data_IF_184445806964
#
_entry.id   IF_184445806964
#
_cell.length_a   1.000
_cell.length_b   1.000
_cell.length_c   1.000
_cell.angle_alpha   90.00
_cell.angle_beta   90.00
_cell.angle_gamma   90.00
#
_symmetry.space_group_name_H-M   'P 1'
#
loop_
_entity.id
_entity.type
_entity.pdbx_description
1 polymer ?
#
# COMPACT_ATOMS: atom_id res chain seq x y z
N UNK A 1 -8.08 -10.78 3.39
CA UNK A 1 -8.48 -11.72 1.86
C UNK A 1 -9.58 -13.06 2.76
N UNK A 2 -10.71 -12.72 2.45
CA UNK A 2 -11.24 -13.80 2.98
C UNK A 2 -12.31 -14.74 2.34
N UNK A 3 -11.98 -14.14 0.64
CA UNK A 3 -13.00 -15.11 -0.44
C UNK A 3 -11.69 -16.21 -0.66
N UNK A 4 -12.37 -17.51 0.03
CA UNK A 4 -11.93 -18.64 -0.81
C UNK A 4 -11.30 -18.64 -2.41
N UNK A 5 -11.92 -18.17 -2.86
CA UNK A 5 -12.16 -17.82 -4.31
C UNK A 5 -10.97 -17.74 -4.83
N UNK A 6 -10.17 -16.26 -4.40
CA UNK A 6 -8.99 -15.44 -4.55
C UNK A 6 -7.51 -16.50 -4.37
N UNK A 7 -7.96 -17.03 -3.19
CA UNK A 7 -6.66 -18.40 -2.77
C UNK A 7 -6.91 -19.72 -3.68
N UNK A 8 -8.12 -20.13 -3.91
CA UNK A 8 -8.63 -20.83 -4.76
C UNK A 8 -7.67 -20.63 -6.53
N UNK A 9 -8.08 -19.34 -6.56
CA UNK A 9 -7.09 -18.89 -7.75
C UNK A 9 -5.96 -19.05 -7.89
N UNK A 10 -5.46 -18.73 -6.90
CA UNK A 10 -3.29 -18.57 -6.38
C UNK A 10 -3.41 -20.13 -6.68
N UNK A 11 -3.70 -20.99 -5.82
CA UNK A 11 -3.31 -22.37 -5.62
C UNK A 11 -3.27 -23.19 -6.92
N UNK A 12 -4.80 -22.69 -7.65
CA UNK A 12 -4.51 -23.60 -9.09
C UNK A 12 -3.60 -22.88 -10.26
N UNK A 13 -3.29 -21.33 -10.11
CA UNK A 13 -2.46 -20.73 -11.01
C UNK A 13 -0.44 -21.29 -10.54
N UNK A 14 -0.78 -21.64 -9.42
CA UNK A 14 0.43 -21.78 -9.03
C UNK A 14 0.84 -23.44 -9.38
N UNK A 15 -0.33 -24.29 -8.86
CA UNK A 15 -0.30 -25.39 -9.38
C UNK A 15 0.27 -25.89 -10.70
N UNK A 16 -0.51 -24.82 -11.74
CA UNK A 16 -0.68 -25.08 -13.02
C UNK A 16 0.93 -24.57 -13.42
N UNK A 17 1.43 -23.69 -12.68
CA UNK A 17 2.62 -22.99 -13.32
C UNK A 17 4.03 -24.37 -12.82
N UNK A 18 3.65 -24.75 -11.81
CA UNK A 18 4.98 -26.14 -11.73
C UNK A 18 4.45 -26.87 -12.36
N UNK A 19 3.40 -27.48 -12.94
CA UNK A 19 2.73 -28.79 -13.84
C UNK A 19 3.49 -28.02 -14.97
N UNK A 20 3.49 -26.97 -15.79
CA UNK A 20 3.83 -26.86 -16.88
C UNK A 20 5.58 -26.23 -17.14
N UNK A 21 5.86 -26.49 -15.65
CA UNK A 21 7.48 -25.59 -16.01
C UNK A 21 7.94 -27.02 -15.86
N UNK A 22 7.46 -28.30 -15.24
CA UNK A 22 7.81 -29.89 -15.35
C UNK A 22 7.94 -30.45 -16.11
N UNK A 23 6.47 -30.29 -16.42
CA UNK A 23 5.92 -31.16 -17.77
C UNK A 23 6.89 -30.91 -19.40
N UNK A 24 7.40 -29.52 -19.89
CA UNK A 24 7.06 -28.99 -21.29
C UNK A 24 7.97 -27.50 -20.35
N UNK A 25 9.07 -27.70 -20.24
CA UNK A 25 10.14 -26.22 -19.86
C UNK A 25 10.22 -25.46 -20.67
N UNK A 26 10.01 -26.01 -21.84
CA UNK A 26 10.28 -25.40 -23.33
C UNK A 26 9.42 -24.03 -23.33
N UNK A 27 8.47 -24.09 -23.67
CA UNK A 27 7.21 -23.35 -23.66
C UNK A 27 7.67 -22.01 -22.61
N UNK A 28 7.64 -21.83 -21.02
CA UNK A 28 8.07 -21.21 -20.02
C UNK A 28 9.59 -20.85 -20.29
N UNK A 29 10.63 -21.67 -20.50
CA UNK A 29 12.20 -21.23 -20.16
C UNK A 29 12.63 -20.14 -21.38
N UNK A 30 13.61 -19.67 -21.00
CA UNK A 30 14.31 -18.29 -21.78
C UNK A 30 14.74 -18.60 -23.42
N UNK A 31 14.05 -19.80 -23.69
CA UNK A 31 14.13 -20.25 -25.16
C UNK A 31 12.76 -19.28 -25.44
N UNK A 32 11.78 -19.07 -25.00
CA UNK A 32 10.83 -17.99 -25.67
C UNK A 32 11.37 -16.57 -24.97
N UNK A 33 11.69 -15.74 -26.30
CA UNK A 33 12.07 -14.50 -26.39
C UNK A 33 11.46 -13.46 -25.37
N UNK A 34 9.82 -13.74 -25.35
CA UNK A 34 8.77 -12.82 -25.29
C UNK A 34 8.85 -13.14 -23.88
N UNK A 35 8.62 -14.33 -23.24
CA UNK A 35 9.06 -14.29 -21.79
C UNK A 35 10.10 -13.88 -21.40
N UNK A 36 11.25 -14.23 -21.83
CA UNK A 36 12.45 -13.60 -21.37
C UNK A 36 12.67 -12.33 -21.26
N UNK A 37 12.44 -11.58 -22.35
CA UNK A 37 12.15 -9.91 -21.92
C UNK A 37 10.89 -9.20 -21.37
N UNK A 38 10.01 -10.32 -21.16
CA UNK A 38 8.97 -9.36 -20.34
C UNK A 38 9.37 -9.69 -18.91
N UNK A 39 10.12 -10.61 -18.49
CA UNK A 39 10.70 -10.88 -16.68
C UNK A 39 11.49 -10.23 -16.67
N UNK A 40 12.24 -10.44 -17.47
CA UNK A 40 13.58 -9.41 -17.25
C UNK A 40 13.49 -7.81 -17.08
N UNK A 41 12.47 -7.10 -17.51
CA UNK A 41 12.72 -5.57 -17.80
C UNK A 41 11.13 -5.26 -17.66
N UNK A 42 10.84 -5.76 -18.64
CA UNK A 42 9.14 -5.13 -18.43
C UNK A 42 7.98 -5.77 -16.71
N UNK A 43 8.67 -6.60 -16.51
CA UNK A 43 7.52 -7.37 -15.01
C UNK A 43 8.22 -5.96 -14.43
N UNK A 44 9.34 -5.71 -14.21
CA UNK A 44 9.44 -5.01 -12.68
C UNK A 44 8.70 -3.73 -12.76
N UNK A 45 9.25 -2.91 -14.52
CA UNK A 45 8.67 -1.55 -15.12
C UNK A 45 6.72 -1.38 -14.37
N UNK A 46 6.08 -2.77 -15.13
CA UNK A 46 4.43 -2.88 -14.93
C UNK A 46 4.16 -3.33 -13.11
N UNK A 47 5.05 -3.64 -13.01
CA UNK A 47 4.93 -4.18 -10.95
C UNK A 47 5.02 -2.99 -10.55
N UNK A 48 5.85 -1.85 -10.70
CA UNK A 48 6.43 -0.70 -9.85
C UNK A 48 5.18 0.18 -10.30
N UNK A 49 4.49 0.29 -11.70
CA UNK A 49 3.79 1.33 -11.55
C UNK A 49 2.44 0.65 -11.20
N UNK A 50 1.87 -0.64 -11.29
CA UNK A 50 0.71 -1.11 -10.22
C UNK A 50 0.57 -0.81 -9.06
N UNK A 51 2.01 -1.25 -8.23
CA UNK A 51 2.75 -1.00 -6.89
C UNK A 51 2.27 0.44 -6.79
N UNK A 52 2.82 1.65 -7.15
CA UNK A 52 2.27 2.82 -6.82
C UNK A 52 1.00 3.55 -6.98
N UNK A 53 0.54 2.99 -8.10
CA UNK A 53 -1.39 3.12 -8.57
C UNK A 53 -1.93 2.91 -6.96
N UNK A 54 -1.89 1.83 -6.70
CA UNK A 54 -2.07 1.04 -5.42
C UNK A 54 -1.74 1.56 -4.14
N UNK A 55 -0.45 1.89 -4.22
CA UNK A 55 -0.42 2.63 -2.73
C UNK A 55 -0.46 3.93 -2.48
N UNK A 56 -0.61 4.76 -3.96
CA UNK A 56 -1.78 5.86 -3.41
C UNK A 56 -3.14 5.88 -3.33
N UNK A 57 -3.80 4.88 -3.97
CA UNK A 57 -5.19 4.49 -3.37
C UNK A 57 -5.08 4.22 -1.90
N UNK A 58 -4.39 3.44 -1.91
CA UNK A 58 -4.26 2.52 -0.01
C UNK A 58 -3.99 4.05 0.80
N UNK A 59 -3.54 4.91 0.75
CA UNK A 59 -2.98 6.24 1.39
C UNK A 59 -4.25 6.97 1.77
N UNK A 60 -4.92 7.62 0.41
CA UNK A 60 -6.31 7.92 0.19
C UNK A 60 -7.52 7.29 0.95
N UNK A 61 -7.56 5.92 0.74
CA UNK A 61 -8.43 5.53 1.86
C UNK A 61 -8.09 5.65 2.75
N UNK A 62 -7.24 5.68 3.32
CA UNK A 62 -6.34 5.59 4.65
C UNK A 62 -6.76 7.58 5.90
N UNK A 63 -6.54 7.94 5.01
CA UNK A 63 -6.68 9.34 4.80
C UNK A 63 -8.74 9.70 5.10
N UNK A 64 -9.30 9.29 4.04
CA UNK A 64 -10.60 9.29 4.17
C UNK A 64 -11.81 8.74 5.56
N UNK A 65 -10.87 7.59 5.81
CA UNK A 65 -11.32 6.57 7.05
C UNK A 65 -11.20 7.72 8.32
N UNK A 66 -9.91 8.20 8.41
CA UNK A 66 -9.71 9.67 9.31
C UNK A 66 -11.17 10.39 9.55
N UNK A 67 -11.19 11.25 8.34
CA UNK A 67 -12.09 12.06 8.21
C UNK A 67 -13.10 11.81 8.42
N UNK A 68 -13.88 10.71 8.28
CA UNK A 68 -14.98 10.22 8.61
C UNK A 68 -15.63 9.88 10.11
N UNK A 69 -14.34 9.02 10.45
CA UNK A 69 -14.37 9.30 12.18
C UNK A 69 -14.22 10.43 13.17
N UNK A 70 -14.16 11.87 12.32
CA UNK A 70 -13.55 12.91 12.81
C UNK A 70 -14.96 13.40 12.78
N UNK A 71 -15.64 12.78 11.67
CA UNK A 71 -17.34 13.48 11.22
C UNK A 71 -17.93 12.95 12.55
N UNK A 72 -18.34 11.44 12.30
CA UNK A 72 -19.73 11.17 13.31
C UNK A 72 -18.83 10.80 15.12
N UNK A 73 -17.62 11.51 15.38
CA UNK A 73 -17.30 11.49 16.50
C UNK A 73 -17.40 10.25 17.47
N UNK A 74 -17.27 9.01 16.32
CA UNK A 74 -17.18 7.54 16.78
C UNK A 74 -15.67 7.27 17.08
N UNK A 75 -14.72 7.13 17.75
CA UNK A 75 -13.87 7.01 17.72
C UNK A 75 -13.58 5.51 17.71
N UNK A 76 -12.79 4.63 16.67
CA UNK A 76 -12.81 3.48 16.42
C UNK A 76 -13.42 2.54 15.94
N UNK A 77 -15.08 3.48 15.34
CA UNK A 77 -15.53 2.28 14.35
C UNK A 77 -15.05 1.85 12.96
N UNK A 78 -13.87 2.56 12.40
CA UNK A 78 -13.56 1.72 11.75
C UNK A 78 -12.13 1.24 11.60
N UNK A 79 -11.79 1.01 12.84
CA UNK A 79 -10.38 -0.29 13.14
C UNK A 79 -10.01 -1.16 12.57
N UNK A 80 -11.44 -2.08 12.21
CA UNK A 80 -10.74 -3.09 11.32
C UNK A 80 -10.59 -2.88 9.62
N UNK A 81 -11.54 -2.30 9.36
CA UNK A 81 -11.43 -1.75 7.97
C UNK A 81 -10.11 -1.44 7.86
N UNK A 82 -9.56 -0.35 8.85
CA UNK A 82 -7.98 0.57 8.80
C UNK A 82 -7.00 -1.05 8.90
N UNK A 83 -7.32 -1.84 9.43
CA UNK A 83 -6.28 -3.20 9.82
C UNK A 83 -6.47 -3.87 8.16
N UNK A 84 -7.50 -4.26 7.90
CA UNK A 84 -7.52 -4.82 6.59
C UNK A 84 -7.11 -3.72 5.33
N UNK A 85 -7.06 -2.72 5.56
CA UNK A 85 -5.88 -2.01 4.61
C UNK A 85 -4.71 -1.96 4.79
N UNK A 86 -4.25 -1.82 5.54
CA UNK A 86 -3.08 -1.55 6.31
C UNK A 86 -2.54 -3.35 5.86
N UNK A 87 -2.95 -4.52 6.37
CA UNK A 87 -2.43 -5.61 6.03
C UNK A 87 -2.05 -5.72 4.49
N UNK A 88 -3.69 -5.50 3.54
CA UNK A 88 -3.07 -5.24 2.08
C UNK A 88 -2.35 -4.50 1.61
N UNK A 89 -1.88 -3.08 1.97
CA UNK A 89 -0.64 -2.89 1.59
C UNK A 89 0.46 -2.99 1.73
N UNK A 90 0.71 -3.77 3.39
CA UNK A 90 2.13 -4.01 3.45
C UNK A 90 2.12 -5.58 2.38
N UNK A 91 1.14 -6.47 2.45
CA UNK A 91 1.25 -7.70 1.55
C UNK A 91 1.68 -7.33 0.16
N UNK A 92 1.28 -6.12 -0.33
CA UNK A 92 1.60 -5.74 -1.74
C UNK A 92 3.22 -5.40 -1.46
N UNK A 93 3.68 -4.35 -0.41
CA UNK A 93 4.91 -4.25 -0.77
C UNK A 93 6.19 -5.43 -0.23
N UNK A 94 5.53 -6.27 0.20
CA UNK A 94 6.22 -7.66 0.49
C UNK A 94 6.14 -8.28 -0.77
N UNK A 95 4.92 -8.70 -1.74
CA UNK A 95 5.26 -9.18 -3.03
C UNK A 95 6.18 -8.35 -3.91
N UNK A 96 6.26 -6.90 -3.72
CA UNK A 96 6.95 -5.93 -5.03
C UNK A 96 8.23 -6.38 -4.50
N UNK A 97 8.32 -6.66 -3.08
CA UNK A 97 10.46 -6.99 -3.01
C UNK A 97 10.50 -8.58 -3.42
N UNK A 98 9.76 -9.46 -3.35
CA UNK A 98 9.90 -10.78 -3.57
C UNK A 98 9.72 -11.14 -5.09
N UNK A 99 9.24 -10.14 -5.67
CA UNK A 99 9.49 -9.98 -7.26
C UNK A 99 10.50 -9.47 -7.78
N UNK A 100 11.18 -8.09 -7.27
CA UNK A 100 12.37 -7.52 -7.38
C UNK A 100 13.78 -8.37 -7.08
N UNK A 101 13.40 -9.31 -5.99
CA UNK A 101 14.05 -10.40 -5.56
C UNK A 101 14.11 -11.47 -6.45
N UNK A 102 13.55 -11.95 -7.18
CA UNK A 102 13.17 -13.03 -7.93
C UNK A 102 13.82 -12.51 -8.94
N UNK A 103 13.65 -11.36 -9.51
CA UNK A 103 14.23 -10.93 -10.53
C UNK A 103 16.25 -10.96 -10.61
N UNK A 104 16.58 -10.56 -8.97
CA UNK A 104 18.14 -9.97 -9.13
C UNK A 104 18.82 -11.70 -9.36
N UNK A 105 18.09 -12.71 -8.36
CA UNK A 105 18.50 -13.99 -8.06
C UNK A 105 18.41 -14.86 -9.29
N UNK A 106 17.53 -14.64 -10.39
CA UNK A 106 17.32 -15.36 -11.59
C UNK A 106 18.21 -15.57 -12.58
N UNK A 107 19.39 -14.65 -12.79
CA UNK A 107 20.41 -14.44 -13.31
C UNK A 107 21.64 -15.09 -12.60
N UNK A 108 21.54 -15.49 -11.50
CA UNK A 108 22.48 -16.69 -10.51
C UNK A 108 21.90 -17.78 -10.55
N UNK A 109 21.02 -17.58 -10.11
CA UNK A 109 20.62 -19.97 -10.51
C UNK A 109 19.93 -20.57 -11.22
N UNK A 110 19.33 -19.66 -12.55
CA UNK A 110 18.87 -20.10 -13.59
C UNK A 110 19.36 -20.72 -14.86
N UNK A 111 20.48 -21.49 -14.74
CA UNK A 111 21.35 -21.96 -15.47
C UNK A 111 20.76 -23.05 -16.57
N UNK A 112 19.80 -24.11 -15.67
CA UNK A 112 19.08 -24.96 -16.40
C UNK A 112 18.07 -24.65 -16.91
N UNK A 113 17.41 -25.88 -17.55
CA UNK A 113 16.13 -24.80 -18.13
C UNK A 113 14.87 -25.22 -17.69
N UNK A 114 14.81 -25.99 -16.58
CA UNK A 114 13.92 -26.31 -15.30
C UNK A 114 14.00 -25.23 -14.55
N UNK A 115 15.02 -24.57 -14.02
CA UNK A 115 15.27 -23.68 -13.38
C UNK A 115 14.31 -22.24 -13.86
N UNK A 116 14.88 -22.06 -15.02
CA UNK A 116 14.66 -20.49 -15.95
C UNK A 116 12.89 -20.85 -16.04
N UNK A 117 12.22 -22.30 -16.10
CA UNK A 117 10.88 -22.06 -16.54
C UNK A 117 10.39 -21.62 -15.28
N UNK A 118 10.85 -22.60 -13.36
CA UNK A 118 10.74 -22.23 -12.81
C UNK A 118 10.81 -20.25 -12.07
N UNK A 119 11.52 -20.04 -12.62
CA UNK A 119 12.01 -18.60 -12.26
C UNK A 119 10.79 -17.90 -13.04
N UNK A 120 10.50 -17.83 -14.36
CA UNK A 120 9.74 -17.19 -15.15
C UNK A 120 8.15 -17.55 -14.64
N UNK A 121 8.05 -18.80 -14.34
CA UNK A 121 6.55 -19.50 -13.21
C UNK A 121 6.28 -18.57 -12.22
N UNK A 122 7.19 -18.41 -11.40
CA UNK A 122 7.22 -17.28 -10.30
C UNK A 122 7.00 -16.18 -10.12
N UNK A 123 7.96 -15.35 -11.58
CA UNK A 123 7.67 -13.93 -11.98
C UNK A 123 5.92 -14.01 -12.37
N UNK A 124 5.50 -14.66 -13.33
CA UNK A 124 4.04 -14.53 -13.95
C UNK A 124 3.20 -14.71 -12.24
N UNK A 125 3.15 -15.84 -11.18
CA UNK A 125 2.48 -15.79 -10.18
C UNK A 125 2.35 -14.85 -9.36
N UNK A 126 3.79 -14.09 -9.23
CA UNK A 126 3.70 -12.96 -8.40
C UNK A 126 2.96 -11.76 -9.06
N UNK A 127 3.07 -11.68 -10.54
CA UNK A 127 2.36 -10.41 -10.98
C UNK A 127 0.45 -11.28 -10.84
N UNK A 128 0.12 -12.17 -11.09
CA UNK A 128 -1.24 -12.90 -11.06
C UNK A 128 -1.41 -12.34 -9.21
N UNK A 129 -0.88 -12.73 -8.56
CA UNK A 129 -1.33 -12.01 -7.29
C UNK A 129 -1.43 -10.66 -6.95
N UNK A 130 -0.60 -10.00 -7.37
CA UNK A 130 -0.70 -8.32 -7.44
C UNK A 130 -1.83 -7.90 -7.98
N UNK A 131 -1.85 -8.12 -9.41
CA UNK A 131 -3.14 -8.18 -10.01
C UNK A 131 -4.51 -8.01 -9.05
N UNK A 132 -4.87 -9.29 -8.59
CA UNK A 132 -5.38 -10.13 -7.33
C UNK A 132 -5.81 -8.92 -5.94
N UNK A 133 -4.97 -8.69 -5.52
CA UNK A 133 -4.97 -7.65 -4.49
C UNK A 133 -4.87 -6.37 -4.78
N UNK A 134 -4.79 -5.82 -6.29
CA UNK A 134 -5.47 -4.46 -6.97
C UNK A 134 -6.80 -4.58 -6.99
N UNK A 135 -7.67 -5.52 -7.45
CA UNK A 135 -8.83 -5.89 -7.52
C UNK A 135 -9.63 -6.09 -6.18
N UNK A 136 -8.97 -6.49 -5.27
CA UNK A 136 -9.57 -6.22 -3.95
C UNK A 136 -9.33 -5.21 -3.06
N UNK A 137 -8.11 -4.17 -3.32
CA UNK A 137 -8.06 -3.16 -3.24
C UNK A 137 -9.18 -2.07 -3.66
N UNK A 138 -9.54 -1.89 -4.69
CA UNK A 138 -10.55 -1.64 -5.95
C UNK A 138 -11.63 -1.66 -4.89
N UNK A 139 -12.26 -3.26 -5.13
CA UNK A 139 -13.48 -3.55 -4.62
C UNK A 139 -13.94 -2.73 -3.22
N UNK A 140 -12.53 -2.84 -2.13
CA UNK A 140 -12.82 -1.87 -1.10
C UNK A 140 -13.00 -0.35 -1.22
N UNK A 141 -12.25 0.14 -1.96
CA UNK A 141 -12.46 1.77 -2.27
C UNK A 141 -13.97 1.88 -2.99
N UNK A 142 -14.29 0.93 -3.56
CA UNK A 142 -15.86 1.19 -4.65
C UNK A 142 -17.35 1.06 -3.31
N UNK A 143 -16.50 0.21 -2.12
CA UNK A 143 -17.46 0.14 -1.56
C UNK A 143 -17.53 1.25 -0.01
N UNK A 144 -16.77 2.06 -0.40
CA UNK A 144 -17.05 3.48 0.54
C UNK A 144 -17.74 4.54 -0.39
N UNK A 145 -19.06 4.02 -0.49
CA UNK A 145 -20.15 4.63 -0.78
C UNK A 145 -20.04 6.27 -0.55
N UNK A 146 -20.42 7.40 -1.87
CA UNK A 146 -20.67 8.86 -1.21
C UNK A 146 -21.88 9.21 -0.04
N UNK A 147 -21.04 9.41 0.77
CA UNK A 147 -22.28 9.88 1.91
C UNK A 147 -22.73 11.10 1.28
N UNK A 148 -23.80 11.05 0.93
CA UNK A 148 -24.79 12.15 0.45
C UNK A 148 -25.14 12.59 1.83
N UNK A 149 -24.96 13.73 2.03
CA UNK A 149 -24.62 14.68 3.09
C UNK A 149 -26.45 14.84 2.79
N UNK A 150 -27.13 14.60 3.03
CA UNK A 150 -28.59 15.03 2.84
C UNK A 150 -28.93 16.66 3.10
N UNK A 151 -28.49 17.63 2.29
CA UNK A 151 -28.47 18.82 2.44
C UNK A 151 -30.40 19.09 3.22
N UNK A 152 -31.04 18.50 3.34
CA UNK A 152 -32.44 18.42 4.04
C UNK A 152 -31.80 18.81 5.72
N UNK A 153 -30.80 18.49 6.07
CA UNK A 153 -30.37 18.58 7.56
C UNK A 153 -29.29 19.83 7.48
N UNK A 154 -29.27 21.29 6.17
CA UNK A 154 -28.58 21.81 6.04
C UNK A 154 -29.40 23.38 6.31
N UNK A 155 -31.33 22.42 5.44
CA UNK A 155 -32.10 23.74 5.43
C UNK A 155 -32.97 24.30 6.83
N UNK A 156 -32.44 23.71 7.73
CA UNK A 156 -33.13 24.50 9.20
C UNK A 156 -31.89 24.97 9.86
N UNK A 157 -30.96 25.50 9.85
CA UNK A 157 -29.91 26.71 10.05
C UNK A 157 -30.24 27.87 9.34
N UNK A 158 -31.53 28.38 9.17
CA UNK A 158 -32.20 29.97 8.83
C UNK A 158 -32.20 30.96 9.95
N UNK A 159 -31.23 31.01 10.32
CA UNK A 159 -30.43 32.62 11.30
C UNK A 159 -29.38 32.25 12.34
N UNK A 160 -27.97 32.79 11.75
CA UNK A 160 -27.62 32.93 12.69
C UNK A 160 -28.03 34.15 13.47
N UNK A 161 -28.11 34.65 14.89
CA UNK A 161 -28.23 35.67 15.33
C UNK A 161 -27.08 36.56 15.17
N UNK A 162 -27.95 37.65 13.59
CA UNK A 162 -26.98 39.02 13.31
C UNK A 162 -26.15 39.70 14.88
N UNK A 163 -25.27 39.58 14.94
CA UNK A 163 -23.89 40.25 15.46
C UNK A 163 -24.48 41.44 15.33
N UNK A 164 -24.76 41.98 16.66
CA UNK A 164 -24.70 43.37 17.20
C UNK A 164 -23.77 43.93 17.12
N UNK A 165 -23.39 44.75 16.17
CA UNK A 165 -22.17 45.58 16.05
C UNK A 165 -22.10 46.84 17.15
N UNK A 166 -21.87 46.17 18.48
CA UNK A 166 -21.18 46.86 19.48
C UNK A 166 -19.91 47.22 19.03
N UNK A 167 -19.71 48.34 18.23
CA UNK A 167 -18.73 49.31 18.15
C UNK A 167 -18.05 49.65 19.09
N UNK A 168 -16.27 49.80 18.55
CA UNK A 168 -15.66 50.30 19.40
C UNK A 168 -14.58 50.17 20.97
N UNK A 169 -13.80 50.17 20.77
CA UNK A 169 -12.68 50.27 21.41
C UNK A 169 -11.22 49.65 20.99
N UNK A 170 -10.20 50.43 19.93
CA UNK A 170 -9.60 51.20 19.90
C UNK A 170 -8.34 50.82 21.58
N UNK A 171 -7.19 50.11 20.63
CA UNK A 171 -5.52 50.75 21.33
C UNK A 171 -4.68 48.60 20.66
N UNK A 172 -3.70 49.42 19.79
CA UNK A 172 -2.41 49.86 20.00
C UNK A 172 -1.73 49.01 21.39
N UNK A 173 -0.80 48.66 20.98
CA UNK A 173 0.45 47.77 20.67
C UNK A 173 0.84 46.86 20.79
N UNK A 174 1.53 46.66 19.65
CA UNK A 174 3.08 46.60 19.58
C UNK A 174 3.90 46.36 20.84
N UNK A 175 4.43 45.00 20.64
CA UNK A 175 5.37 44.22 20.97
C UNK A 175 5.54 43.28 20.90
N UNK A 176 6.92 43.42 19.41
CA UNK A 176 7.96 43.42 19.92
C UNK A 176 8.23 42.30 20.33
N UNK A 177 9.40 41.36 20.66
CA UNK A 177 10.56 40.36 21.27
C UNK A 177 10.67 39.36 21.57
N UNK A 178 11.11 38.70 20.63
CA UNK A 178 12.45 37.28 21.63
C UNK A 178 11.62 36.50 22.53
N UNK A 179 11.96 34.95 21.42
CA UNK A 179 12.79 34.03 22.60
C UNK A 179 12.87 32.43 21.77
N UNK A 180 13.99 32.52 20.80
CA UNK A 180 15.41 31.65 21.30
C UNK A 180 14.58 30.62 22.82
N UNK A 181 14.20 29.33 22.57
CA UNK A 181 14.38 28.49 23.45
C UNK A 181 14.97 27.40 23.08
N UNK A 182 16.10 27.31 23.08
CA UNK A 182 17.29 26.04 23.01
C UNK A 182 16.71 24.71 24.17
N UNK A 183 16.94 23.69 23.50
CA UNK A 183 16.34 22.40 24.77
C UNK A 183 17.15 21.47 23.41
N UNK A 184 18.57 21.47 23.34
CA UNK A 184 19.11 20.48 24.81
C UNK A 184 19.76 19.00 23.45
N UNK A 185 20.68 19.37 23.28
CA UNK A 185 21.59 17.79 23.33
C UNK A 185 21.41 17.05 24.19
N UNK A 186 21.23 15.77 23.96
CA UNK A 186 21.00 14.55 24.75
C UNK A 186 23.10 14.14 24.45
N UNK A 187 23.48 13.60 25.15
CA UNK A 187 25.37 13.37 24.61
C UNK A 187 24.95 11.40 24.70
N UNK A 188 25.85 11.39 24.25
CA UNK A 188 26.14 9.19 23.85
C UNK A 188 26.40 8.70 25.18
N UNK A 189 25.23 7.53 25.34
CA UNK A 189 26.37 6.91 26.70
C UNK A 189 26.93 5.95 25.94
N UNK A 190 27.93 5.87 26.16
CA UNK A 190 29.22 5.10 26.48
C UNK A 190 29.05 3.60 25.64
N UNK A 191 30.19 2.61 25.61
CA UNK A 191 30.49 1.22 25.28
C UNK A 191 30.88 1.12 26.64
N UNK A 192 30.63 0.14 27.02
CA UNK A 192 30.95 -1.00 27.76
C UNK A 192 30.19 -2.44 27.41
N UNK A 193 31.40 -3.82 27.49
CA UNK A 193 32.34 -4.18 28.11
C UNK A 193 32.84 -5.52 27.28
N UNK A 194 34.52 -5.69 27.18
CA UNK A 194 34.80 -7.21 26.84
C UNK A 194 34.79 -7.83 27.77
N UNK A 195 35.04 -9.20 27.55
CA UNK A 195 34.91 -10.43 28.75
C UNK A 195 34.46 -11.26 28.12
N UNK A 196 35.22 -12.70 27.54
CA UNK A 196 36.50 -13.68 27.61
C UNK A 196 35.92 -14.94 28.33
N UNK A 197 36.22 -15.75 26.92
CA UNK A 197 36.30 -17.21 27.57
C UNK A 197 36.61 -18.05 26.25
#
# INVERSE_FOLDING_TARGET
MNNPLGYFVLFVAALAGVIVSLCDPILVSDRNQFLKGFVDADLLNILGVIFAITAASASNIHLELRRLEAMYQTPDAFLRTRREVKRGAFALVYLFVAAAGLMLLKPIFADGLCSQALFNSGAMFILLWNVLVLVALLELSFKVGPIIIDDAMAGHASNPPRPKNSARTSASKTHSAVASSKSKVKPPTRATKAGSS
#
